data_IF_008227524962
#
_entry.id   IF_008227524962
#
_cell.length_a   1.000
_cell.length_b   1.000
_cell.length_c   1.000
_cell.angle_alpha   90.00
_cell.angle_beta   90.00
_cell.angle_gamma   90.00
#
_symmetry.space_group_name_H-M   'P 1'
#
loop_
_entity.id
_entity.type
_entity.pdbx_description
1 polymer ?
#
# COMPACT_ATOMS: atom_id res chain seq x y z
N UNK A 1 1.99 9.43 1.91
CA UNK A 1 1.38 10.40 2.17
C UNK A 1 2.65 11.40 2.28
N UNK A 2 3.06 12.34 1.47
CA UNK A 2 4.04 13.64 1.44
C UNK A 2 3.59 13.99 3.17
N UNK A 3 4.60 13.91 4.28
CA UNK A 3 4.74 14.57 5.16
C UNK A 3 4.57 16.37 5.25
N UNK A 4 3.59 16.65 6.38
CA UNK A 4 3.85 17.88 6.56
C UNK A 4 4.62 18.72 6.85
N UNK A 5 5.63 19.78 6.79
CA UNK A 5 6.28 20.19 8.21
C UNK A 5 5.82 20.39 8.94
N UNK A 6 6.41 20.25 10.33
CA UNK A 6 6.36 19.90 11.87
C UNK A 6 5.80 21.38 12.84
N UNK A 7 4.25 21.29 12.69
CA UNK A 7 3.68 22.81 13.33
C UNK A 7 3.70 23.06 14.52
N UNK A 8 4.56 21.96 15.48
CA UNK A 8 4.26 22.00 17.31
C UNK A 8 4.96 23.55 17.47
N UNK A 9 5.98 24.32 16.69
CA UNK A 9 6.14 25.78 16.78
C UNK A 9 5.46 26.91 16.31
N UNK A 10 4.20 26.37 15.82
CA UNK A 10 3.20 27.78 15.11
C UNK A 10 2.08 27.73 15.85
N UNK A 11 1.72 29.31 16.35
CA UNK A 11 0.58 29.07 17.17
C UNK A 11 -0.45 28.69 16.18
N UNK A 12 -1.68 29.07 16.86
CA UNK A 12 -2.94 28.96 16.84
C UNK A 12 -3.47 29.51 15.17
N UNK A 13 -2.96 31.26 15.73
CA UNK A 13 -3.54 31.88 13.94
C UNK A 13 -2.92 31.37 13.24
N UNK A 14 -0.96 30.88 12.89
CA UNK A 14 -0.53 30.79 11.84
C UNK A 14 -1.14 29.28 10.98
N UNK A 15 -1.82 28.49 12.44
CA UNK A 15 -2.33 27.56 11.88
C UNK A 15 -3.55 27.45 10.94
N UNK A 16 -4.04 28.75 11.44
CA UNK A 16 -5.44 28.95 10.77
C UNK A 16 -5.43 29.75 9.64
N UNK A 17 -3.93 30.24 10.05
CA UNK A 17 -3.65 31.19 8.41
C UNK A 17 -3.18 30.24 7.35
N UNK A 18 -2.57 28.88 7.36
CA UNK A 18 -2.41 27.94 6.41
C UNK A 18 -3.52 26.72 5.94
N UNK A 19 -3.77 26.11 6.88
CA UNK A 19 -5.19 25.58 6.67
C UNK A 19 -6.63 26.26 6.63
N UNK A 20 -6.75 27.19 7.12
CA UNK A 20 -8.39 28.17 7.46
C UNK A 20 -9.31 27.18 8.11
N UNK A 21 -10.12 27.85 9.25
CA UNK A 21 -11.18 26.76 9.44
C UNK A 21 -11.49 25.51 8.99
N UNK A 22 -12.04 24.63 10.06
CA UNK A 22 -12.84 23.09 9.71
C UNK A 22 -14.05 23.91 9.21
N UNK A 23 -14.18 23.87 7.75
CA UNK A 23 -15.68 23.83 7.36
C UNK A 23 -16.48 22.59 7.26
N UNK A 24 -17.72 22.46 7.56
CA UNK A 24 -18.90 21.30 7.68
C UNK A 24 -19.67 21.56 6.48
N UNK A 25 -19.61 20.22 5.78
CA UNK A 25 -20.62 19.96 4.89
C UNK A 25 -21.80 19.06 4.77
N UNK A 26 -22.36 19.05 4.27
CA UNK A 26 -23.31 18.19 4.68
C UNK A 26 -23.48 16.50 3.59
N UNK A 27 -23.66 15.87 4.23
CA UNK A 27 -23.68 14.55 3.61
C UNK A 27 -25.23 14.49 3.12
N UNK A 28 -25.53 14.58 2.09
CA UNK A 28 -26.55 14.35 0.74
C UNK A 28 -26.94 12.77 1.07
N UNK A 29 -27.98 12.02 0.98
CA UNK A 29 -28.20 10.96 0.68
C UNK A 29 -28.05 9.83 1.69
N UNK A 30 -27.89 10.06 3.09
CA UNK A 30 -28.02 9.36 4.44
C UNK A 30 -29.65 8.97 4.79
N UNK A 31 -29.40 7.93 5.18
CA UNK A 31 -30.73 7.35 6.33
C UNK A 31 -31.43 8.51 7.36
N UNK A 32 -29.93 8.99 8.04
CA UNK A 32 -29.54 9.58 8.72
C UNK A 32 -29.03 11.56 8.22
N UNK A 33 -29.19 12.19 8.84
CA UNK A 33 -29.06 13.53 8.18
C UNK A 33 -27.24 13.81 8.91
N UNK A 34 -26.73 14.45 8.49
CA UNK A 34 -25.09 14.29 9.30
C UNK A 34 -23.80 15.09 8.66
N UNK A 35 -23.34 16.00 8.65
CA UNK A 35 -22.38 16.87 8.39
C UNK A 35 -20.77 15.97 8.01
N UNK A 36 -19.96 16.06 7.27
CA UNK A 36 -19.22 15.64 7.22
C UNK A 36 -18.03 17.05 7.48
N UNK A 37 -16.76 17.22 7.83
CA UNK A 37 -15.71 18.24 7.74
C UNK A 37 -15.08 18.25 6.17
N UNK A 38 -15.11 19.56 5.73
CA UNK A 38 -14.39 19.65 4.37
C UNK A 38 -13.23 18.91 4.29
N UNK A 39 -12.70 18.84 3.03
CA UNK A 39 -11.47 17.97 3.05
C UNK A 39 -10.29 19.47 3.00
N UNK A 40 -9.44 18.87 3.95
CA UNK A 40 -8.24 19.85 4.00
C UNK A 40 -7.43 20.41 3.24
N UNK A 41 -7.76 21.37 2.34
CA UNK A 41 -6.51 21.97 1.48
C UNK A 41 -4.90 22.09 2.18
N UNK A 42 -3.89 21.90 1.36
CA UNK A 42 -2.78 21.75 1.76
C UNK A 42 -1.95 22.75 0.93
N UNK A 43 -1.31 23.71 1.43
CA UNK A 43 -0.43 24.70 0.90
C UNK A 43 0.82 23.98 0.52
N UNK A 44 1.15 23.99 -0.60
CA UNK A 44 2.17 23.10 -0.94
C UNK A 44 3.52 23.58 -0.50
N UNK A 45 3.84 25.06 -0.14
CA UNK A 45 5.15 24.65 0.52
C UNK A 45 4.91 24.48 2.00
N UNK A 46 4.24 23.88 2.54
CA UNK A 46 3.81 22.91 3.64
C UNK A 46 4.24 21.55 3.52
N UNK A 47 4.36 21.48 2.46
CA UNK A 47 4.29 19.44 2.26
C UNK A 47 6.19 19.53 2.25
N UNK A 48 6.38 18.56 2.83
CA UNK A 48 7.95 17.94 3.38
C UNK A 48 8.16 17.03 2.19
N UNK A 49 9.35 16.66 2.14
CA UNK A 49 10.25 15.76 1.35
C UNK A 49 9.99 13.96 1.82
N UNK A 50 9.35 14.42 3.08
CA UNK A 50 8.91 13.06 4.41
C UNK A 50 8.05 12.32 3.28
N UNK A 51 7.93 11.20 3.83
CA UNK A 51 7.09 10.41 3.72
C UNK A 51 6.40 9.77 4.82
N UNK A 52 5.49 9.69 5.24
CA UNK A 52 4.46 9.36 5.80
C UNK A 52 3.36 8.22 6.12
N UNK A 53 3.46 7.25 7.16
CA UNK A 53 2.10 6.39 7.02
C UNK A 53 1.25 7.41 8.16
N UNK A 54 -0.13 7.46 7.61
CA UNK A 54 -1.51 8.15 8.44
C UNK A 54 -2.32 6.92 7.92
N UNK A 55 -3.62 7.39 8.52
CA UNK A 55 -4.66 7.17 8.86
C UNK A 55 -4.75 5.09 9.49
N UNK A 56 -4.56 5.72 10.69
CA UNK A 56 -4.56 4.18 11.70
C UNK A 56 -5.91 3.90 12.12
N UNK A 57 -6.95 3.89 11.32
CA UNK A 57 -8.74 4.01 11.47
C UNK A 57 -8.98 2.39 11.48
N UNK A 58 -8.07 1.90 11.21
CA UNK A 58 -7.87 0.05 10.80
C UNK A 58 -6.74 -0.32 11.60
N UNK A 59 -6.01 0.21 12.56
CA UNK A 59 -4.87 -0.35 13.10
C UNK A 59 -5.23 -1.58 14.34
N UNK A 60 -4.19 -2.52 14.42
CA UNK A 60 -4.87 -3.93 15.30
C UNK A 60 -3.76 -4.08 15.84
N UNK A 61 -3.37 -4.49 17.06
CA UNK A 61 -2.84 -5.20 17.52
C UNK A 61 -2.41 -6.98 16.81
N UNK A 62 -1.03 -7.23 16.50
CA UNK A 62 -0.85 -8.19 16.34
C UNK A 62 -1.34 -9.18 16.44
N UNK A 63 -1.71 -10.39 16.30
CA UNK A 63 -2.11 -11.73 17.14
C UNK A 63 -3.47 -11.48 17.47
N UNK A 64 -4.05 -10.29 16.87
CA UNK A 64 -5.76 -9.86 17.60
C UNK A 64 -6.40 -10.60 16.17
N UNK A 65 -7.58 -11.34 16.60
CA UNK A 65 -8.41 -11.83 15.74
C UNK A 65 -9.36 -11.20 14.86
N UNK A 66 -9.74 -10.80 13.50
CA UNK A 66 -10.55 -9.75 13.42
C UNK A 66 -11.85 -10.30 12.62
N UNK A 67 -12.83 -9.91 13.15
CA UNK A 67 -14.34 -10.43 12.34
C UNK A 67 -14.39 -10.00 10.51
N UNK A 68 -13.94 -9.06 10.55
CA UNK A 68 -13.54 -9.04 8.73
C UNK A 68 -11.98 -9.35 8.71
N UNK A 69 -12.26 -10.56 8.09
CA UNK A 69 -10.77 -10.92 7.15
C UNK A 69 -10.59 -10.43 5.74
N UNK A 70 -11.13 -9.79 5.57
CA UNK A 70 -11.03 -9.02 3.87
C UNK A 70 -11.01 -7.53 4.02
N UNK A 71 -9.83 -7.38 3.42
CA UNK A 71 -10.03 -5.55 3.73
C UNK A 71 -9.75 -5.07 2.21
N UNK A 72 -10.13 -3.80 2.86
CA UNK A 72 -10.50 -2.37 1.79
C UNK A 72 -8.74 -1.65 2.18
N UNK A 73 -8.57 -1.01 1.17
CA UNK A 73 -8.56 -1.39 -0.28
C UNK A 73 -7.84 -2.51 -0.71
N UNK A 74 -9.20 -3.55 -2.12
CA UNK A 74 -9.29 -4.53 -2.17
C UNK A 74 -8.36 -5.41 -2.87
N UNK A 75 -7.48 -4.16 -3.51
CA UNK A 75 -5.75 -4.15 -4.47
C UNK A 75 -4.69 -4.37 -3.98
N UNK A 76 -4.90 -3.54 -2.42
CA UNK A 76 -3.45 -4.13 -1.70
C UNK A 76 -4.03 -5.48 -0.45
N UNK A 77 -5.20 -6.19 -0.72
CA UNK A 77 -5.38 -6.96 -0.03
C UNK A 77 -4.82 -8.10 0.23
N UNK A 78 -3.95 -8.33 1.26
CA UNK A 78 -3.07 -10.06 1.25
C UNK A 78 -3.77 -10.88 0.63
N UNK A 79 -3.28 -12.06 -0.06
CA UNK A 79 -4.28 -13.47 -0.37
C UNK A 79 -5.05 -13.60 0.50
N UNK A 80 -3.62 -14.07 1.82
CA UNK A 80 -4.18 -14.81 3.02
C UNK A 80 -5.87 -14.66 3.57
N UNK A 81 -5.35 -13.23 3.35
CA UNK A 81 -6.79 -12.51 3.99
C UNK A 81 -7.74 -12.73 3.46
N UNK A 82 -7.69 -13.21 1.56
CA UNK A 82 -9.23 -13.58 1.11
C UNK A 82 -9.13 -15.04 1.24
N UNK A 83 -8.53 -16.28 1.84
CA UNK A 83 -8.91 -16.94 2.24
C UNK A 83 -9.09 -17.22 4.28
N UNK A 84 -9.97 -15.88 5.00
CA UNK A 84 -10.25 -16.19 5.89
C UNK A 84 -8.94 -16.29 7.07
N UNK A 85 -7.74 -16.27 6.85
CA UNK A 85 -6.60 -15.47 7.95
C UNK A 85 -6.60 -14.45 8.59
N UNK A 86 -6.17 -14.24 9.55
CA UNK A 86 -5.71 -13.39 10.49
C UNK A 86 -4.50 -12.53 9.75
N UNK A 87 -4.76 -10.81 9.99
CA UNK A 87 -3.58 -9.81 9.51
C UNK A 87 -2.88 -10.33 10.62
N UNK A 88 -1.42 -10.18 9.88
CA UNK A 88 0.02 -10.28 10.09
C UNK A 88 0.64 -9.19 9.65
N UNK A 89 1.95 -9.22 10.14
CA UNK A 89 2.81 -8.18 9.16
C UNK A 89 3.47 -8.26 8.43
N UNK A 90 3.09 -9.76 8.13
CA UNK A 90 3.44 -10.06 6.49
C UNK A 90 2.49 -9.79 5.50
N UNK A 91 1.19 -10.10 6.01
CA UNK A 91 -0.11 -8.43 5.56
C UNK A 91 0.03 -7.11 4.74
N UNK A 92 0.64 -6.61 6.30
CA UNK A 92 1.29 -5.28 5.73
C UNK A 92 2.85 -5.35 4.78
N UNK A 93 3.44 -6.12 4.60
CA UNK A 93 4.57 -6.03 3.46
C UNK A 93 4.04 -6.78 2.09
N UNK A 94 2.69 -7.31 1.97
CA UNK A 94 1.81 -7.34 0.62
C UNK A 94 1.61 -6.01 0.53
N UNK A 95 0.91 -5.30 0.87
CA UNK A 95 0.31 -4.10 0.58
C UNK A 95 1.67 -3.22 0.57
N UNK A 96 2.65 -2.70 0.94
CA UNK A 96 3.76 -2.27 0.62
C UNK A 96 4.58 -2.64 -0.64
N UNK A 97 4.31 -3.91 -1.12
CA UNK A 97 4.61 -4.39 -2.01
C UNK A 97 3.96 -3.94 -3.41
N UNK A 98 2.53 -3.92 -3.49
CA UNK A 98 1.40 -3.10 -4.18
C UNK A 98 2.09 -2.01 -4.52
N UNK A 99 2.19 -1.16 -2.97
CA UNK A 99 2.58 0.24 -3.14
C UNK A 99 3.98 0.48 -4.12
N UNK A 100 4.84 -0.12 -3.89
CA UNK A 100 6.02 0.22 -4.23
C UNK A 100 6.11 -0.47 -5.47
N UNK A 101 5.17 -1.38 -6.29
CA UNK A 101 5.66 -1.86 -7.72
C UNK A 101 4.55 -0.83 -8.24
N UNK A 102 3.48 -0.16 -7.76
CA UNK A 102 2.72 0.86 -8.23
C UNK A 102 3.38 2.10 -8.29
N UNK A 103 4.13 2.42 -7.56
CA UNK A 103 4.70 3.83 -7.90
C UNK A 103 6.11 3.86 -8.78
N UNK A 104 6.45 2.31 -8.49
CA UNK A 104 7.53 2.26 -9.99
C UNK A 104 7.12 2.01 -11.42
N UNK A 105 5.65 1.37 -11.73
CA UNK A 105 5.38 1.27 -12.62
C UNK A 105 3.94 2.29 -13.35
N UNK A 106 3.89 3.09 -12.21
CA UNK A 106 2.77 4.29 -12.41
C UNK A 106 1.31 3.64 -12.60
N UNK A 107 1.21 2.33 -12.51
CA UNK A 107 -0.21 2.01 -12.53
C UNK A 107 -0.26 0.52 -11.45
N UNK A 108 -1.41 -0.03 -11.01
CA UNK A 108 -1.85 -0.50 -9.85
C UNK A 108 -1.62 -2.20 -10.42
N UNK A 109 -0.57 -2.81 -9.73
CA UNK A 109 -0.15 -4.67 -10.15
C UNK A 109 -1.53 -5.08 -10.35
N UNK A 110 -2.45 -5.40 -8.95
CA UNK A 110 -3.54 -6.57 -8.91
C UNK A 110 -4.94 -5.32 -9.12
N UNK A 111 -5.30 -5.49 -10.58
CA UNK A 111 -6.60 -4.58 -10.84
C UNK A 111 -7.84 -5.65 -10.72
N UNK A 112 -8.90 -5.61 -9.74
CA UNK A 112 -9.56 -5.94 -10.37
C UNK A 112 -11.27 -5.98 -9.36
N UNK A 113 -12.43 -5.83 -10.18
CA UNK A 113 -13.49 -5.92 -8.86
C UNK A 113 -14.01 -7.02 -8.15
N UNK A 114 -13.96 -7.51 -7.13
CA UNK A 114 -14.58 -8.80 -6.55
C UNK A 114 -13.10 -9.84 -6.92
N UNK A 115 -13.42 -11.14 -5.43
CA UNK A 115 -12.82 -11.49 -5.04
C UNK A 115 -12.34 -12.45 -6.52
N UNK A 116 -12.91 -13.06 -7.73
CA UNK A 116 -12.45 -14.05 -8.45
C UNK A 116 -11.76 -13.44 -9.52
N UNK A 117 -11.96 -11.73 -9.60
CA UNK A 117 -11.31 -10.75 -10.37
C UNK A 117 -10.00 -10.81 -10.32
N UNK A 118 -9.30 -10.48 -8.79
CA UNK A 118 -8.50 -10.23 -7.94
C UNK A 118 -7.51 -11.27 -8.04
N UNK A 119 -8.05 -12.91 -7.76
CA UNK A 119 -7.32 -13.95 -7.53
C UNK A 119 -6.57 -14.28 -9.27
N UNK A 120 -7.59 -13.97 -9.91
CA UNK A 120 -6.96 -14.31 -11.52
C UNK A 120 -5.81 -13.41 -12.03
N UNK A 121 -6.12 -11.93 -11.70
CA UNK A 121 -4.92 -11.01 -11.45
C UNK A 121 -3.59 -11.33 -10.99
N UNK A 122 -4.13 -11.95 -9.75
CA UNK A 122 -2.43 -12.06 -9.07
C UNK A 122 -1.71 -13.17 -9.85
N UNK A 123 -2.64 -13.99 -10.13
CA UNK A 123 -1.67 -15.42 -10.67
C UNK A 123 -1.57 -14.92 -12.20
N UNK A 124 -1.80 -14.20 -12.81
CA UNK A 124 -1.40 -13.61 -14.03
C UNK A 124 -0.67 -13.04 -13.97
N UNK A 125 0.02 -12.41 -12.51
CA UNK A 125 0.93 -11.30 -12.65
C UNK A 125 2.04 -12.02 -11.98
N UNK A 126 2.24 -13.00 -10.81
CA UNK A 126 2.75 -13.08 -9.86
C UNK A 126 3.45 -14.58 -10.11
N UNK A 127 2.42 -15.27 -10.90
CA UNK A 127 2.48 -16.98 -11.02
C UNK A 127 1.54 -17.34 -10.02
N UNK A 128 1.76 -18.93 -10.00
CA UNK A 128 0.82 -19.90 -9.60
C UNK A 128 0.81 -19.43 -8.47
N UNK A 129 0.01 -19.55 -7.44
CA UNK A 129 -0.63 -19.93 -5.79
C UNK A 129 0.25 -21.10 -5.09
N UNK A 130 0.35 -21.52 -4.02
CA UNK A 130 0.94 -22.40 -3.62
C UNK A 130 0.12 -23.55 -3.80
N UNK A 131 0.73 -24.77 -4.00
CA UNK A 131 -0.23 -25.73 -4.30
C UNK A 131 -0.90 -26.47 -3.35
N UNK A 132 -1.02 -25.94 -1.79
CA UNK A 132 -1.79 -26.50 -1.19
C UNK A 132 -2.68 -25.62 -1.31
N UNK A 133 -2.90 -24.06 -2.10
CA UNK A 133 -4.68 -23.47 -2.00
C UNK A 133 -4.87 -23.38 -3.88
N UNK A 134 -4.69 -24.69 -4.23
CA UNK A 134 -5.40 -25.13 -5.87
C UNK A 134 -6.55 -24.64 -6.34
N UNK A 135 -6.57 -24.17 -7.67
CA UNK A 135 -6.02 -24.58 -9.01
C UNK A 135 -5.02 -24.00 -10.39
N UNK A 136 -4.15 -24.05 -10.74
CA UNK A 136 -4.02 -24.09 -12.37
C UNK A 136 -3.91 -23.31 -12.92
N UNK A 137 -2.68 -22.56 -13.61
CA UNK A 137 -2.76 -22.42 -14.99
C UNK A 137 -2.04 -20.77 -15.11
N UNK A 138 -1.09 -20.31 -16.31
CA UNK A 138 -0.11 -20.07 -16.40
C UNK A 138 0.08 -18.67 -17.40
N UNK A 139 0.60 -17.94 -16.49
CA UNK A 139 0.70 -16.48 -17.04
C UNK A 139 1.70 -15.68 -17.53
N UNK A 140 1.61 -15.21 -18.83
CA UNK A 140 2.88 -14.58 -19.55
C UNK A 140 2.01 -12.86 -20.23
N UNK A 141 2.95 -11.95 -19.31
CA UNK A 141 2.74 -10.31 -20.00
C UNK A 141 3.68 -9.88 -20.17
N UNK A 142 3.47 -8.81 -21.35
CA UNK A 142 5.14 -8.26 -22.08
C UNK A 142 5.52 -7.14 -20.75
N UNK A 143 6.76 -6.93 -21.48
CA UNK A 143 6.97 -5.53 -20.50
C UNK A 143 7.04 -4.17 -20.85
N UNK A 144 7.27 -3.13 -20.22
CA UNK A 144 7.17 -1.66 -20.58
C UNK A 144 8.88 -1.55 -20.03
N UNK A 145 9.07 -0.08 -20.28
CA UNK A 145 10.46 0.14 -20.50
C UNK A 145 10.58 0.55 -19.42
N UNK A 146 11.80 0.39 -19.16
CA UNK A 146 12.76 0.50 -17.60
C UNK A 146 14.20 -0.03 -18.20
N UNK A 147 15.11 1.03 -17.28
CA UNK A 147 16.58 0.92 -17.67
C UNK A 147 16.62 -0.94 -17.11
N UNK A 148 17.03 -1.57 -18.05
CA UNK A 148 17.45 -3.14 -17.77
C UNK A 148 18.21 -3.63 -16.32
N UNK A 149 18.88 -2.41 -15.79
CA UNK A 149 19.34 -2.42 -14.73
C UNK A 149 18.29 -1.97 -13.09
N UNK A 150 17.62 -1.33 -13.42
CA UNK A 150 16.66 -0.89 -12.51
C UNK A 150 15.41 -2.33 -12.11
N UNK A 151 15.26 -2.84 -13.39
CA UNK A 151 14.32 -3.64 -13.49
C UNK A 151 14.73 -5.06 -12.69
N UNK A 152 16.00 -4.84 -12.95
CA UNK A 152 16.63 -6.45 -12.52
C UNK A 152 16.85 -6.20 -11.18
N UNK A 153 16.92 -4.93 -9.99
CA UNK A 153 17.09 -4.90 -8.98
C UNK A 153 15.92 -4.63 -8.31
N UNK A 154 14.87 -4.37 -8.85
CA UNK A 154 13.27 -4.32 -8.55
C UNK A 154 12.94 -5.76 -8.29
N UNK A 155 13.28 -6.31 -9.25
CA UNK A 155 12.53 -7.77 -9.71
C UNK A 155 13.05 -8.97 -8.67
N UNK A 156 13.98 -8.26 -8.03
CA UNK A 156 15.19 -9.16 -7.25
C UNK A 156 13.77 -9.04 -5.60
N UNK A 157 13.90 -7.96 -5.63
CA UNK A 157 12.44 -7.55 -3.99
C UNK A 157 11.66 -8.13 -4.32
N UNK A 158 10.84 -7.56 -5.74
CA UNK A 158 9.46 -7.50 -5.66
C UNK A 158 9.19 -9.37 -5.95
N UNK A 159 9.89 -10.17 -6.10
CA UNK A 159 9.72 -11.78 -6.14
C UNK A 159 10.02 -12.37 -4.76
N UNK A 160 10.34 -11.46 -3.89
CA UNK A 160 10.92 -11.90 -2.49
C UNK A 160 9.21 -11.15 -1.50
N UNK A 161 8.98 -10.40 -1.85
CA UNK A 161 7.77 -9.33 -1.32
C UNK A 161 6.65 -9.76 -1.40
N UNK A 162 6.37 -10.02 -2.90
CA UNK A 162 5.20 -11.20 -3.16
C UNK A 162 5.23 -12.81 -3.08
N UNK A 163 5.35 -12.87 -2.28
CA UNK A 163 5.46 -14.31 -1.56
C UNK A 163 4.30 -14.94 -1.40
N UNK A 164 3.52 -15.43 -1.81
CA UNK A 164 2.39 -16.05 -1.56
C UNK A 164 2.40 -17.17 -0.10
N UNK A 165 3.32 -17.32 0.53
CA UNK A 165 3.80 -17.87 1.83
C UNK A 165 3.74 -16.84 3.03
N UNK A 166 3.18 -16.57 3.52
CA UNK A 166 3.45 -15.08 4.89
C UNK A 166 4.93 -15.20 5.35
N UNK A 167 4.91 -16.38 5.79
CA UNK A 167 6.30 -17.14 6.30
C UNK A 167 7.59 -16.75 5.64
N UNK A 168 7.49 -16.70 4.22
CA UNK A 168 8.64 -16.30 3.25
C UNK A 168 8.75 -15.29 2.54
N UNK A 169 7.78 -14.11 3.05
CA UNK A 169 7.70 -12.60 2.62
C UNK A 169 8.59 -12.11 3.37
N UNK A 170 9.23 -10.85 2.72
CA UNK A 170 10.40 -10.01 3.46
C UNK A 170 9.74 -9.78 4.54
N UNK A 171 10.32 -9.16 5.65
CA UNK A 171 9.75 -8.56 6.89
C UNK A 171 10.59 -7.02 6.82
N UNK A 172 9.58 -5.81 6.58
CA UNK A 172 9.82 -4.87 6.78
C UNK A 172 11.97 -4.18 7.01
N UNK A 173 12.25 -5.24 7.73
CA UNK A 173 13.86 -4.63 7.98
C UNK A 173 14.44 -4.99 6.94
N UNK A 174 14.41 -6.57 6.40
CA UNK A 174 14.81 -7.38 5.48
C UNK A 174 15.33 -6.31 4.33
N UNK A 175 14.09 -5.44 3.50
CA UNK A 175 15.17 -4.45 2.62
C UNK A 175 15.91 -3.65 2.81
N UNK A 176 15.85 -2.84 4.07
CA UNK A 176 16.85 -1.77 4.47
C UNK A 176 17.94 -2.79 4.57
N UNK A 177 18.59 -3.94 4.41
CA UNK A 177 19.62 -4.46 4.91
C UNK A 177 20.39 -5.25 2.82
N UNK A 178 19.25 -5.31 2.76
CA UNK A 178 19.35 -6.04 1.19
C UNK A 178 20.19 -5.18 0.19
N UNK A 179 21.09 -5.97 -0.88
CA UNK A 179 21.57 -5.12 -1.39
C UNK A 179 21.74 -4.50 -2.58
N UNK A 180 20.76 -5.42 -3.43
CA UNK A 180 19.64 -4.68 -4.17
C UNK A 180 18.72 -3.16 -3.95
N UNK A 181 18.12 -3.63 -2.65
CA UNK A 181 17.20 -2.48 -2.60
C UNK A 181 17.83 -1.31 -2.32
N UNK A 182 19.25 -0.96 -1.65
CA UNK A 182 20.88 -0.69 -1.13
C UNK A 182 20.94 0.21 -2.56
N UNK A 183 21.42 -0.68 -3.60
CA UNK A 183 21.47 -0.35 -5.08
C UNK A 183 20.40 0.85 -5.85
N UNK A 184 19.58 -0.31 -5.68
CA UNK A 184 18.09 0.83 -6.07
C UNK A 184 17.82 1.94 -5.62
N UNK A 185 17.88 1.98 -3.94
CA UNK A 185 17.66 3.24 -3.25
C UNK A 185 18.77 4.54 -4.20
N UNK A 186 20.00 3.92 -3.87
CA UNK A 186 21.08 4.95 -4.70
C UNK A 186 20.66 5.22 -6.09
N UNK A 187 20.55 5.01 -6.85
CA UNK A 187 19.70 5.24 -7.86
C UNK A 187 18.98 6.57 -7.92
N UNK A 188 18.25 6.70 -7.11
CA UNK A 188 17.10 7.88 -6.80
C UNK A 188 17.96 8.97 -5.75
N UNK A 189 19.51 8.20 -4.93
CA UNK A 189 19.99 9.62 -4.17
C UNK A 189 19.56 9.29 -3.06
N UNK A 190 19.06 8.08 -2.31
CA UNK A 190 18.72 7.61 -0.79
C UNK A 190 19.53 6.83 -0.39
#
# INVERSE_FOLDING_TARGET
MFGIEPLENYSSAEKFGYFGRPKKMKLYDLWKGGDIVEQMEIDESLISQRLVLGDFGVLIKAGTSVPQKVQSPFSYCAPERLHGHDPTFATDMWSYMCIFRELQCGFCVIYGGGTFSFTTNMVDTLGPLPSDWDNSFDGGGPPDEFCQAERRLALSIIRRGFSYLPEKRLTAAQPLEDQYFKELRAMYGL
#
